data_IF_547157173834
#
_entry.id   IF_547157173834
#
_cell.length_a   1.000
_cell.length_b   1.000
_cell.length_c   1.000
_cell.angle_alpha   90.00
_cell.angle_beta   90.00
_cell.angle_gamma   90.00
#
_symmetry.space_group_name_H-M   'P 1'
#
loop_
_entity.id
_entity.type
_entity.pdbx_description
1 polymer ?
#
# COMPACT_ATOMS: atom_id res chain seq x y z
N UNK A 1 -45.82 3.69 -8.72
CA UNK A 1 -45.46 1.84 -9.32
C UNK A 1 -44.47 1.98 -10.40
N UNK A 2 -43.55 1.92 -9.94
CA UNK A 2 -42.27 1.77 -10.76
C UNK A 2 -40.57 2.10 -10.32
N UNK A 3 -39.93 0.82 -10.51
CA UNK A 3 -38.86 0.47 -10.89
C UNK A 3 -37.93 -1.03 -10.74
N UNK A 4 -38.49 -0.98 -9.30
CA UNK A 4 -37.76 -2.43 -8.74
C UNK A 4 -38.50 -3.75 -9.33
N UNK A 5 -39.86 -3.58 -9.78
CA UNK A 5 -40.51 -4.58 -10.73
C UNK A 5 -39.67 -5.07 -11.78
N UNK A 6 -39.14 -3.99 -12.50
CA UNK A 6 -38.68 -4.05 -13.86
C UNK A 6 -37.54 -5.25 -13.88
N UNK A 7 -36.83 -4.71 -13.35
CA UNK A 7 -35.75 -5.84 -13.09
C UNK A 7 -35.53 -7.32 -12.46
N UNK A 8 -36.60 -7.51 -12.06
CA UNK A 8 -37.11 -9.33 -12.15
C UNK A 8 -37.69 -9.69 -13.34
N UNK A 9 -38.04 -8.77 -14.34
CA UNK A 9 -38.69 -9.58 -15.49
C UNK A 9 -37.67 -10.05 -16.30
N UNK A 10 -36.34 -9.66 -16.59
CA UNK A 10 -35.11 -9.58 -17.42
C UNK A 10 -34.69 -10.97 -16.76
N UNK A 11 -34.48 -11.51 -15.87
CA UNK A 11 -33.85 -12.65 -15.06
C UNK A 11 -35.14 -14.30 -15.78
N UNK A 12 -36.22 -13.81 -15.91
CA UNK A 12 -37.44 -15.02 -16.11
C UNK A 12 -37.49 -15.02 -17.90
N UNK A 13 -37.01 -14.37 -18.62
CA UNK A 13 -37.25 -14.17 -20.19
C UNK A 13 -36.45 -14.63 -21.40
N UNK A 14 -35.44 -15.62 -21.16
CA UNK A 14 -34.64 -16.39 -21.91
C UNK A 14 -34.86 -17.91 -22.10
N UNK A 15 -36.03 -17.85 -22.33
CA UNK A 15 -36.72 -19.71 -22.22
C UNK A 15 -37.88 -19.81 -23.06
N UNK A 16 -37.56 -20.52 -24.09
CA UNK A 16 -38.10 -20.46 -25.38
C UNK A 16 -37.97 -19.75 -26.33
N UNK A 17 -37.54 -20.10 -27.68
CA UNK A 17 -38.09 -21.42 -28.77
C UNK A 17 -37.21 -22.13 -29.16
N UNK A 18 -37.44 -23.13 -29.76
CA UNK A 18 -37.20 -23.97 -30.58
C UNK A 18 -36.05 -24.15 -31.41
N UNK A 19 -35.39 -25.33 -31.51
CA UNK A 19 -34.78 -26.81 -32.46
C UNK A 19 -33.96 -26.36 -33.87
N UNK A 20 -32.62 -26.82 -33.40
CA UNK A 20 -32.21 -27.21 -34.53
C UNK A 20 -31.95 -28.94 -34.45
N UNK A 21 -32.19 -29.32 -35.64
CA UNK A 21 -32.28 -30.91 -35.09
C UNK A 21 -31.12 -31.37 -35.66
N UNK A 22 -29.72 -31.92 -34.87
CA UNK A 22 -29.12 -32.93 -35.34
C UNK A 22 -28.88 -33.86 -34.23
N UNK A 23 -29.79 -35.07 -34.54
CA UNK A 23 -28.97 -36.18 -33.77
C UNK A 23 -27.93 -37.18 -33.74
N UNK A 24 -27.18 -36.96 -32.26
CA UNK A 24 -26.97 -38.22 -31.68
C UNK A 24 -26.47 -37.93 -30.57
N UNK A 25 -26.64 -38.24 -29.54
CA UNK A 25 -26.69 -38.50 -27.98
C UNK A 25 -26.75 -39.89 -27.83
N UNK A 26 -25.11 -40.21 -27.18
CA UNK A 26 -24.77 -41.72 -26.54
C UNK A 26 -25.38 -41.23 -24.82
N UNK A 27 -25.98 -42.97 -24.51
CA UNK A 27 -26.84 -42.95 -23.52
C UNK A 27 -25.65 -43.01 -22.31
N UNK A 28 -25.14 -42.24 -21.23
CA UNK A 28 -25.15 -42.77 -20.01
C UNK A 28 -26.04 -42.35 -18.89
N UNK A 29 -26.34 -43.11 -18.02
CA UNK A 29 -27.26 -43.03 -17.18
C UNK A 29 -26.83 -41.93 -15.82
N UNK A 30 -27.12 -40.74 -16.23
CA UNK A 30 -27.82 -40.13 -14.77
C UNK A 30 -29.30 -40.50 -14.07
N UNK A 31 -29.36 -40.84 -13.05
CA UNK A 31 -30.84 -41.03 -12.37
C UNK A 31 -31.47 -39.51 -12.03
N UNK A 32 -32.49 -38.67 -12.67
CA UNK A 32 -33.48 -37.76 -12.56
C UNK A 32 -34.06 -37.35 -11.68
N UNK A 33 -34.47 -37.87 -10.74
CA UNK A 33 -35.23 -37.35 -9.60
C UNK A 33 -34.61 -36.65 -8.37
N UNK A 34 -33.38 -36.31 -8.66
CA UNK A 34 -32.82 -35.61 -7.80
C UNK A 34 -32.24 -34.15 -7.90
N UNK A 35 -33.02 -32.81 -7.15
CA UNK A 35 -32.42 -31.85 -7.69
C UNK A 35 -30.97 -31.78 -7.73
N UNK A 36 -30.44 -31.22 -8.93
CA UNK A 36 -29.15 -31.07 -9.23
C UNK A 36 -28.54 -29.48 -9.46
N UNK A 37 -28.50 -28.79 -8.36
CA UNK A 37 -28.31 -27.48 -8.61
C UNK A 37 -27.11 -27.39 -9.95
N UNK A 38 -27.08 -26.66 -11.04
CA UNK A 38 -26.07 -25.94 -11.98
C UNK A 38 -25.01 -27.24 -12.45
N UNK A 39 -25.20 -27.77 -13.32
CA UNK A 39 -23.97 -28.65 -14.01
C UNK A 39 -23.48 -27.63 -15.06
N UNK A 40 -21.86 -27.04 -14.80
CA UNK A 40 -21.09 -26.16 -15.38
C UNK A 40 -20.29 -27.48 -15.67
N UNK A 41 -20.31 -27.39 -17.11
CA UNK A 41 -19.83 -28.64 -17.59
C UNK A 41 -18.55 -28.16 -17.73
N UNK A 42 -16.85 -28.59 -17.17
CA UNK A 42 -15.47 -28.48 -17.76
C UNK A 42 -14.79 -29.76 -17.91
N UNK A 43 -14.72 -30.31 -19.22
CA UNK A 43 -14.24 -31.39 -19.11
C UNK A 43 -15.64 -32.67 -19.66
N UNK A 44 -15.01 -33.26 -20.39
CA UNK A 44 -15.75 -34.63 -21.65
C UNK A 44 -16.49 -35.53 -20.41
N UNK A 45 -15.84 -35.66 -19.73
CA UNK A 45 -16.14 -37.22 -18.61
C UNK A 45 -17.37 -36.77 -17.55
N UNK A 46 -17.92 -37.44 -16.38
CA UNK A 46 -19.05 -36.90 -15.54
C UNK A 46 -18.36 -38.36 -14.98
N UNK A 47 -17.27 -38.85 -14.49
CA UNK A 47 -16.78 -39.73 -13.53
C UNK A 47 -15.67 -39.91 -13.72
N UNK A 48 -14.76 -40.40 -12.25
CA UNK A 48 -13.47 -40.27 -12.06
C UNK A 48 -12.92 -41.87 -11.38
N UNK A 49 -12.86 -42.82 -12.71
CA UNK A 49 -11.95 -44.41 -12.35
C UNK A 49 -11.18 -44.33 -13.62
N UNK A 50 -10.67 -43.62 -13.87
CA UNK A 50 -9.59 -43.15 -15.44
C UNK A 50 -8.74 -42.35 -15.56
N UNK A 51 -7.47 -42.23 -16.13
CA UNK A 51 -6.64 -41.10 -15.71
C UNK A 51 -7.30 -40.05 -16.88
N UNK A 52 -8.00 -40.64 -18.48
CA UNK A 52 -8.43 -39.64 -18.60
C UNK A 52 -9.39 -38.83 -18.24
N UNK A 53 -9.93 -38.78 -17.17
CA UNK A 53 -10.96 -37.82 -16.43
C UNK A 53 -10.79 -37.14 -15.77
N UNK A 54 -8.92 -36.76 -15.58
CA UNK A 54 -7.94 -36.24 -14.73
C UNK A 54 -8.73 -34.93 -15.12
N UNK A 55 -9.39 -34.01 -14.32
CA UNK A 55 -10.03 -32.59 -14.44
C UNK A 55 -11.30 -32.51 -14.44
N UNK A 56 -11.95 -33.60 -14.54
CA UNK A 56 -13.52 -33.24 -14.09
C UNK A 56 -13.93 -32.49 -12.81
N UNK A 57 -15.11 -32.00 -12.41
CA UNK A 57 -15.19 -30.88 -11.42
C UNK A 57 -16.79 -31.92 -10.67
N UNK A 58 -16.89 -31.84 -9.79
CA UNK A 58 -18.08 -31.97 -9.08
C UNK A 58 -18.68 -31.35 -7.89
N UNK A 59 -19.38 -30.77 -7.35
CA UNK A 59 -19.65 -30.05 -6.36
C UNK A 59 -20.62 -30.98 -5.49
N UNK A 60 -20.52 -31.74 -4.29
CA UNK A 60 -21.22 -32.39 -3.42
C UNK A 60 -20.97 -32.16 -1.97
N UNK A 61 -22.36 -31.71 -1.60
CA UNK A 61 -22.18 -31.08 0.00
C UNK A 61 -21.58 -29.77 0.26
N UNK A 62 -21.66 -28.83 0.02
CA UNK A 62 -20.77 -27.47 -0.12
C UNK A 62 -19.16 -27.56 -0.57
N UNK A 63 -18.94 -29.03 -1.03
CA UNK A 63 -17.68 -28.75 -1.55
C UNK A 63 -17.12 -28.93 -2.71
N UNK A 64 -16.28 -28.21 -3.56
CA UNK A 64 -16.12 -28.67 -4.85
C UNK A 64 -14.75 -29.50 -4.70
N UNK A 65 -14.86 -30.94 -5.69
CA UNK A 65 -13.77 -31.78 -5.74
C UNK A 65 -13.20 -32.14 -7.21
N UNK A 66 -12.27 -32.11 -7.39
CA UNK A 66 -11.47 -32.27 -8.77
C UNK A 66 -10.69 -34.10 -8.69
N UNK A 67 -10.95 -34.57 -10.31
CA UNK A 67 -10.65 -35.44 -10.30
C UNK A 67 -9.24 -35.98 -10.73
N UNK A 68 -8.67 -36.56 -9.92
CA UNK A 68 -7.02 -36.42 -10.47
C UNK A 68 -6.86 -38.16 -11.40
N UNK A 69 -7.79 -38.23 -12.24
CA UNK A 69 -7.43 -39.68 -12.99
C UNK A 69 -8.33 -40.53 -12.16
N UNK A 70 -8.46 -41.28 -11.54
CA UNK A 70 -8.86 -42.39 -11.00
C UNK A 70 -9.22 -41.70 -9.08
N UNK A 71 -9.00 -40.73 -8.79
CA UNK A 71 -9.62 -40.35 -7.26
C UNK A 71 -10.35 -39.25 -7.33
N UNK A 72 -11.09 -38.79 -6.91
CA UNK A 72 -12.01 -37.51 -6.25
C UNK A 72 -10.89 -37.02 -5.05
N UNK A 73 -10.43 -35.80 -5.32
CA UNK A 73 -9.54 -34.70 -4.47
C UNK A 73 -10.90 -33.96 -4.25
N UNK A 74 -10.98 -33.68 -2.83
CA UNK A 74 -11.43 -32.40 -2.37
C UNK A 74 -10.80 -30.84 -2.56
N UNK A 75 -10.98 -30.04 -3.57
CA UNK A 75 -10.81 -28.82 -3.41
C UNK A 75 -11.41 -27.98 -2.16
N UNK A 76 -10.47 -28.05 -0.81
CA UNK A 76 -10.80 -26.91 0.06
C UNK A 76 -10.23 -25.24 -0.13
N UNK A 77 -10.98 -24.46 -0.53
CA UNK A 77 -10.90 -22.98 -0.20
C UNK A 77 -10.26 -22.51 0.84
N UNK A 78 -10.48 -22.91 2.35
CA UNK A 78 -9.82 -23.02 3.51
C UNK A 78 -8.63 -22.65 2.89
N UNK A 79 -7.53 -23.46 2.64
CA UNK A 79 -5.84 -23.61 2.28
C UNK A 79 -5.57 -22.55 1.18
N UNK A 80 -6.20 -21.93 0.36
CA UNK A 80 -6.33 -20.64 -0.82
C UNK A 80 -5.79 -19.59 -0.61
N UNK A 81 -6.05 -19.04 0.45
CA UNK A 81 -6.20 -17.65 0.96
C UNK A 81 -4.93 -17.53 1.80
N UNK A 82 -3.65 -17.34 2.17
CA UNK A 82 -2.57 -17.52 2.35
C UNK A 82 -2.89 -15.48 3.27
N UNK A 83 -3.07 -15.47 4.46
CA UNK A 83 -3.68 -14.23 5.07
C UNK A 83 -2.61 -13.13 5.18
N UNK A 84 -3.10 -11.99 4.67
CA UNK A 84 -2.60 -10.94 3.96
C UNK A 84 -2.39 -10.95 2.63
N UNK A 85 -3.35 -11.17 1.58
CA UNK A 85 -3.73 -11.38 0.93
C UNK A 85 -5.16 -10.70 0.32
N UNK A 86 -5.70 -10.04 -1.19
CA UNK A 86 -6.70 -9.62 -1.55
C UNK A 86 -8.30 -10.42 -0.72
N UNK A 87 -8.34 -11.86 -0.81
CA UNK A 87 -9.14 -12.31 -0.35
C UNK A 87 -9.20 -12.74 1.07
N UNK A 88 -7.87 -12.76 1.92
CA UNK A 88 -8.17 -13.06 3.52
C UNK A 88 -7.49 -11.61 3.48
N UNK A 89 -7.84 -10.51 3.71
CA UNK A 89 -6.68 -9.30 4.00
C UNK A 89 -6.49 -9.41 5.78
N UNK A 90 -5.32 -8.64 6.37
CA UNK A 90 -5.53 -8.47 7.25
C UNK A 90 -5.71 -7.27 7.80
N UNK A 91 -5.47 -6.63 8.97
CA UNK A 91 -6.29 -5.16 9.99
C UNK A 91 -4.58 -4.37 9.77
N UNK A 92 -3.79 -4.58 9.39
CA UNK A 92 -2.01 -3.82 9.39
C UNK A 92 -0.93 -5.28 8.77
N UNK A 93 0.08 -4.28 8.24
CA UNK A 93 1.32 -5.63 8.35
C UNK A 93 1.59 -6.43 9.76
N UNK A 94 1.46 -5.45 10.62
CA UNK A 94 1.87 -6.21 11.79
C UNK A 94 0.81 -7.43 12.52
N UNK A 95 -0.35 -7.36 12.22
CA UNK A 95 -1.62 -8.39 12.24
C UNK A 95 -1.16 -9.27 11.36
N UNK A 96 -0.55 -9.05 10.24
CA UNK A 96 -0.61 -10.18 8.88
C UNK A 96 0.99 -11.23 9.16
N UNK A 97 1.82 -9.94 9.82
CA UNK A 97 3.18 -10.55 10.54
C UNK A 97 2.70 -11.47 11.82
N UNK A 98 2.02 -11.48 12.57
CA UNK A 98 1.74 -11.95 13.97
C UNK A 98 1.08 -13.30 13.92
N UNK A 99 -0.33 -13.34 12.70
CA UNK A 99 -1.00 -14.23 12.27
C UNK A 99 -0.58 -15.18 10.99
N UNK A 100 0.28 -14.93 10.11
CA UNK A 100 0.79 -15.67 9.03
C UNK A 100 0.73 -17.08 9.36
N UNK A 101 1.51 -16.96 10.52
CA UNK A 101 2.21 -18.68 11.11
C UNK A 101 3.38 -18.99 10.42
N UNK A 102 3.68 -18.33 9.31
CA UNK A 102 5.16 -18.60 8.68
C UNK A 102 5.93 -17.05 8.67
N UNK A 103 7.13 -17.55 8.19
CA UNK A 103 8.49 -16.09 7.92
C UNK A 103 8.05 -15.65 6.59
N UNK A 104 7.18 -14.13 7.02
CA UNK A 104 7.07 -13.43 5.66
C UNK A 104 8.25 -12.60 5.12
N UNK A 105 8.03 -11.95 3.84
CA UNK A 105 9.30 -11.57 3.27
C UNK A 105 8.33 -9.78 2.85
N UNK A 106 9.33 -8.63 2.79
CA UNK A 106 8.90 -7.34 2.72
C UNK A 106 7.95 -7.57 1.34
N UNK A 107 7.04 -6.91 1.01
CA UNK A 107 6.56 -6.28 -0.30
C UNK A 107 4.87 -6.08 0.08
N UNK A 108 3.77 -6.17 -1.06
CA UNK A 108 2.85 -6.03 -1.37
C UNK A 108 1.67 -6.67 -0.41
N UNK A 109 0.83 -6.55 0.31
CA UNK A 109 -0.01 -7.23 1.11
C UNK A 109 -1.19 -6.81 1.13
N UNK A 110 -2.29 -7.33 1.43
CA UNK A 110 -3.98 -6.59 1.61
C UNK A 110 -4.26 -6.50 2.20
N UNK A 111 -4.79 -5.18 3.34
CA UNK A 111 -5.31 -5.25 4.26
C UNK A 111 -6.98 -4.54 4.27
N UNK A 112 -7.58 -4.47 5.15
CA UNK A 112 -8.37 -3.52 5.64
C UNK A 112 -8.62 -3.49 7.00
N UNK A 113 -9.47 -1.77 7.16
CA UNK A 113 -9.30 -1.15 8.68
C UNK A 113 -10.43 -2.06 9.21
N UNK A 114 -10.36 -1.96 10.70
CA UNK A 114 -11.46 -2.16 11.38
C UNK A 114 -12.58 -1.70 11.20
N UNK A 115 -13.75 -2.48 10.94
CA UNK A 115 -14.67 -1.41 10.83
C UNK A 115 -15.17 -1.19 9.79
N UNK A 116 -14.37 -1.04 8.16
CA UNK A 116 -14.59 -0.80 7.19
C UNK A 116 -14.62 -2.69 6.15
N UNK A 117 -15.46 -1.57 5.32
CA UNK A 117 -15.58 -2.94 4.30
C UNK A 117 -14.56 -3.31 2.99
N UNK A 118 -13.88 -1.62 2.45
CA UNK A 118 -12.70 -1.83 1.68
C UNK A 118 -11.36 -1.87 2.37
N UNK A 119 -11.25 -3.53 1.26
CA UNK A 119 -9.64 -3.75 1.21
C UNK A 119 -8.57 -2.80 0.14
N UNK A 120 -7.43 -2.76 0.63
CA UNK A 120 -6.09 -2.37 -0.16
C UNK A 120 -5.29 -2.77 -0.16
N UNK A 121 -4.29 -2.69 -0.79
CA UNK A 121 -2.97 -2.84 -1.32
C UNK A 121 -2.09 -2.03 -0.17
N UNK A 122 -1.05 -2.30 0.56
CA UNK A 122 0.00 -1.78 1.35
C UNK A 122 1.04 -2.34 0.94
N UNK A 123 2.13 -1.51 1.12
CA UNK A 123 3.89 -2.24 1.51
C UNK A 123 4.30 -2.36 2.75
N UNK A 124 4.57 -3.75 3.06
CA UNK A 124 5.08 -4.56 4.16
C UNK A 124 6.47 -4.80 4.47
N UNK A 125 6.49 -3.57 5.53
CA UNK A 125 8.13 -4.26 5.58
C UNK A 125 8.08 -5.34 7.46
N UNK A 126 8.60 -6.41 6.71
CA UNK A 126 8.05 -7.86 7.26
C UNK A 126 9.32 -7.88 8.27
N UNK A 127 10.45 -7.50 7.72
CA UNK A 127 11.99 -7.56 8.22
C UNK A 127 12.11 -7.14 9.58
N UNK A 128 11.64 -5.76 9.48
CA UNK A 128 11.31 -4.71 10.34
C UNK A 128 10.23 -5.24 11.55
N UNK A 129 9.46 -5.89 11.17
CA UNK A 129 8.67 -6.51 12.17
C UNK A 129 7.08 -5.87 11.96
N UNK A 130 6.86 -6.37 10.45
CA UNK A 130 5.26 -5.84 9.92
C UNK A 130 4.95 -4.24 10.54
N UNK A 131 5.94 -3.48 9.27
CA UNK A 131 5.66 -2.33 9.32
C UNK A 131 5.29 -1.67 8.01
N UNK A 132 3.42 -0.83 8.60
CA UNK A 132 2.89 -0.44 6.98
C UNK A 132 2.99 0.71 6.49
N UNK A 133 3.20 0.76 5.44
CA UNK A 133 3.56 1.90 4.71
C UNK A 133 2.36 2.80 4.21
N UNK A 134 2.47 3.93 4.96
CA UNK A 134 0.88 4.83 4.57
C UNK A 134 1.11 6.39 3.90
N UNK A 135 2.93 7.13 3.95
CA UNK A 135 2.95 7.53 2.82
C UNK A 135 4.06 7.77 2.24
N UNK A 136 4.17 8.12 1.18
CA UNK A 136 5.38 8.05 0.41
C UNK A 136 5.33 9.43 -0.69
N UNK A 137 6.69 10.05 -0.23
CA UNK A 137 7.10 10.92 -1.63
C UNK A 137 8.24 11.10 -2.32
N UNK A 138 7.88 10.68 -3.76
CA UNK A 138 9.14 11.20 -4.02
C UNK A 138 9.93 12.02 -4.53
N UNK A 139 11.17 12.64 -4.80
CA UNK A 139 11.81 13.19 -4.78
C UNK A 139 11.74 13.86 -6.98
N UNK A 140 12.12 14.84 -7.45
CA UNK A 140 11.73 15.31 -8.51
C UNK A 140 10.52 14.66 -9.29
N UNK A 141 9.47 14.59 -8.87
CA UNK A 141 8.04 14.54 -9.11
C UNK A 141 7.74 16.22 -10.17
N UNK A 142 7.24 16.61 -11.27
CA UNK A 142 6.91 17.32 -12.29
C UNK A 142 5.40 17.39 -12.07
N UNK A 143 4.59 17.04 -10.99
CA UNK A 143 3.46 16.97 -10.84
C UNK A 143 2.81 18.11 -9.87
N UNK A 144 1.49 18.75 -10.19
CA UNK A 144 1.54 20.42 -9.42
C UNK A 144 1.21 20.27 -8.16
N UNK A 145 1.17 19.07 -7.14
CA UNK A 145 0.98 18.79 -5.54
C UNK A 145 2.30 18.49 -5.04
N UNK A 146 2.38 19.41 -4.08
CA UNK A 146 4.03 19.54 -3.39
C UNK A 146 3.77 18.42 -2.26
N UNK A 147 4.70 18.00 -1.40
CA UNK A 147 4.31 17.39 -0.31
C UNK A 147 3.61 17.37 0.64
N UNK A 148 3.69 18.82 0.81
CA UNK A 148 2.69 19.24 1.91
C UNK A 148 1.24 18.83 1.74
N UNK A 149 0.89 19.54 0.62
CA UNK A 149 -0.31 18.70 -0.49
C UNK A 149 -1.18 17.56 -0.21
N UNK A 150 -0.14 16.64 -0.84
CA UNK A 150 -0.39 15.60 -1.03
C UNK A 150 -0.78 14.73 1.10
N UNK A 151 -0.05 15.34 1.87
CA UNK A 151 0.31 15.31 3.35
C UNK A 151 -0.97 15.61 3.81
N UNK A 152 -1.85 16.45 3.84
CA UNK A 152 -2.66 17.95 4.25
C UNK A 152 -4.32 17.29 3.81
N UNK A 153 -4.10 16.28 2.58
CA UNK A 153 -5.16 16.24 1.13
C UNK A 153 -6.25 15.03 1.84
N UNK A 154 -7.54 15.46 2.24
CA UNK A 154 -8.29 14.43 2.68
C UNK A 154 -8.37 13.35 1.69
N UNK A 155 -7.64 13.28 0.60
CA UNK A 155 -8.37 12.29 -0.50
C UNK A 155 -6.87 11.67 -0.61
N UNK A 156 -6.63 10.06 -0.67
CA UNK A 156 -5.38 9.41 -1.12
C UNK A 156 -5.23 9.31 -2.40
N UNK A 157 -4.02 8.87 -2.65
CA UNK A 157 -3.24 9.32 -3.92
C UNK A 157 -2.31 8.26 -3.77
N UNK A 158 -2.71 7.86 -5.80
CA UNK A 158 -1.85 6.41 -5.83
C UNK A 158 -2.53 4.49 -5.27
N UNK A 159 -3.64 5.21 -4.14
CA UNK A 159 -3.89 3.42 -3.15
C UNK A 159 -3.56 2.28 -4.20
N UNK A 160 -3.98 2.53 -5.30
CA UNK A 160 -4.44 1.11 -5.60
C UNK A 160 -3.32 0.76 -7.08
N UNK A 161 -2.41 1.86 -6.85
CA UNK A 161 -1.33 1.75 -8.26
C UNK A 161 0.15 1.30 -7.29
N UNK A 162 -0.01 -0.64 -7.51
CA UNK A 162 1.05 -1.25 -7.21
C UNK A 162 2.46 -0.90 -7.53
N UNK A 163 3.03 -0.06 -8.40
CA UNK A 163 4.07 0.32 -8.92
C UNK A 163 4.07 1.66 -8.02
N UNK A 164 3.56 2.46 -7.81
CA UNK A 164 3.67 3.67 -6.53
C UNK A 164 3.81 2.88 -4.99
N UNK A 165 3.31 1.60 -4.85
CA UNK A 165 3.72 1.21 -3.25
C UNK A 165 4.74 0.33 -3.23
N UNK A 166 5.64 -0.11 -4.08
CA UNK A 166 7.12 -0.62 -4.47
C UNK A 166 7.95 0.03 -4.00
N UNK A 167 8.77 -0.30 -3.19
CA UNK A 167 10.06 0.34 -2.71
C UNK A 167 10.76 0.75 -3.52
N UNK A 168 10.78 1.37 -4.62
CA UNK A 168 11.40 1.38 -5.29
C UNK A 168 10.92 3.31 -6.51
N UNK A 169 11.70 3.91 -6.89
CA UNK A 169 11.54 5.23 -7.78
C UNK A 169 10.88 5.10 -9.12
N UNK A 170 10.74 3.43 -9.57
CA UNK A 170 10.43 3.04 -10.82
C UNK A 170 8.78 3.94 -11.25
N UNK A 171 8.16 4.31 -10.48
CA UNK A 171 7.02 5.26 -10.88
C UNK A 171 6.61 6.24 -10.24
N UNK A 172 6.20 7.00 -11.07
CA UNK A 172 7.09 8.54 -10.87
C UNK A 172 5.42 9.57 -10.44
N UNK A 173 4.47 8.69 -9.55
CA UNK A 173 3.99 9.61 -8.37
C UNK A 173 3.60 9.19 -6.81
N UNK A 174 3.66 10.27 -5.83
CA UNK A 174 3.25 10.39 -4.59
C UNK A 174 2.28 9.24 -4.54
N UNK A 175 2.29 8.77 -3.02
CA UNK A 175 1.41 7.47 -2.34
C UNK A 175 1.07 8.36 -1.23
N UNK A 176 -0.12 8.21 -0.95
CA UNK A 176 -1.12 8.33 0.59
C UNK A 176 -2.29 7.00 0.27
N UNK A 177 -2.64 6.52 1.53
CA UNK A 177 -3.48 5.74 1.81
C UNK A 177 -4.78 6.15 2.82
N UNK A 178 -6.09 6.06 2.85
CA UNK A 178 -7.48 6.39 3.82
C UNK A 178 -7.10 5.99 4.64
N UNK A 179 -6.14 4.93 5.25
CA UNK A 179 -5.96 5.07 6.73
C UNK A 179 -5.04 6.34 7.57
N UNK A 180 -5.38 6.33 8.54
CA UNK A 180 -4.56 7.68 9.41
C UNK A 180 -2.96 7.36 9.06
N UNK A 181 -2.53 8.68 8.87
CA UNK A 181 -1.33 8.95 8.75
C UNK A 181 -0.40 8.76 10.30
N UNK A 182 0.59 8.20 10.57
CA UNK A 182 1.62 7.60 11.41
C UNK A 182 3.06 7.26 10.62
N UNK A 183 4.09 8.00 11.36
CA UNK A 183 5.51 7.20 11.20
C UNK A 183 5.88 6.63 11.96
N UNK A 184 6.77 5.89 11.45
CA UNK A 184 8.11 4.90 11.81
C UNK A 184 8.85 4.56 10.89
N UNK A 185 10.21 4.23 10.70
CA UNK A 185 10.75 3.03 9.32
C UNK A 185 11.09 1.74 9.56
N UNK A 186 11.96 1.68 8.58
CA UNK A 186 12.85 0.31 8.15
C UNK A 186 12.55 -0.62 6.26
N UNK A 187 13.64 -1.05 6.47
CA UNK A 187 14.03 -1.74 5.21
C UNK A 187 14.73 -1.82 4.34
N UNK A 188 15.78 -0.14 4.53
CA UNK A 188 16.80 -0.34 3.82
C UNK A 188 17.55 1.86 3.78
N UNK A 189 17.49 2.12 5.47
CA UNK A 189 16.87 3.84 5.23
C UNK A 189 18.42 4.23 5.23
N UNK A 190 18.26 5.33 5.30
CA UNK A 190 19.94 6.43 4.63
C UNK A 190 19.68 7.02 6.45
N UNK A 191 19.16 7.57 6.69
CA UNK A 191 18.06 8.36 8.09
C UNK A 191 16.84 7.94 8.62
N UNK A 192 16.36 7.75 10.09
CA UNK A 192 15.79 7.29 9.94
C UNK A 192 15.19 7.84 11.58
N UNK A 193 13.84 8.31 11.95
CA UNK A 193 13.62 8.88 12.60
C UNK A 193 11.95 7.92 13.61
N UNK A 194 12.08 8.07 14.50
CA UNK A 194 10.76 6.80 15.49
C UNK A 194 9.86 8.08 16.36
N UNK A 195 9.23 7.97 15.76
CA UNK A 195 7.92 8.94 16.22
C UNK A 195 6.96 8.41 17.32
N UNK A 196 6.62 9.07 17.98
CA UNK A 196 5.66 8.41 18.97
C UNK A 196 4.51 8.48 18.36
N UNK A 197 3.29 7.30 17.96
CA UNK A 197 1.89 7.71 17.29
C UNK A 197 1.12 8.20 18.47
N UNK A 198 0.45 8.93 18.42
CA UNK A 198 -0.88 10.03 18.64
C UNK A 198 -1.52 9.01 18.78
N UNK A 199 -2.67 9.06 19.68
CA UNK A 199 -4.25 8.42 19.62
C UNK A 199 -5.42 9.13 19.39
N UNK A 200 -4.84 10.89 19.08
CA UNK A 200 -5.67 11.71 18.80
C UNK A 200 -6.25 12.59 17.31
N UNK A 201 -4.89 11.83 16.26
CA UNK A 201 -5.11 12.01 14.94
C UNK A 201 -3.90 12.29 14.18
N UNK A 202 -3.59 13.05 13.20
CA UNK A 202 -2.71 13.26 12.23
C UNK A 202 -1.62 14.77 13.19
N UNK A 203 -2.52 15.19 14.42
CA UNK A 203 -2.09 16.53 14.64
C UNK A 203 -1.10 16.41 15.36
N UNK A 204 0.25 17.02 15.56
CA UNK A 204 1.59 17.05 15.72
C UNK A 204 2.54 16.16 16.20
N UNK A 205 2.58 14.87 15.67
CA UNK A 205 3.13 13.76 15.30
C UNK A 205 4.76 14.08 15.27
N UNK A 206 5.03 14.73 13.92
CA UNK A 206 6.14 15.30 13.59
C UNK A 206 6.51 16.29 14.33
N UNK A 207 7.16 16.19 15.59
CA UNK A 207 7.73 17.35 16.48
C UNK A 207 8.22 16.78 17.29
N UNK A 208 9.51 17.95 17.95
CA UNK A 208 10.64 17.09 18.96
C UNK A 208 9.92 16.26 20.41
N UNK A 209 8.48 16.64 20.10
CA UNK A 209 8.12 16.05 21.61
C UNK A 209 7.88 14.63 21.52
N UNK A 210 7.21 14.67 20.16
CA UNK A 210 6.69 13.38 19.67
C UNK A 210 7.86 12.50 19.76
N UNK A 211 9.39 12.81 19.69
CA UNK A 211 10.82 12.33 18.79
C UNK A 211 11.27 11.06 19.68
N UNK A 212 10.93 9.79 19.47
CA UNK A 212 11.56 8.68 20.38
C UNK A 212 13.31 8.09 19.90
N UNK A 213 13.53 8.32 18.40
CA UNK A 213 14.56 7.83 18.49
C UNK A 213 14.93 8.36 16.62
N UNK A 214 16.07 9.09 16.42
CA UNK A 214 17.08 9.12 15.92
C UNK A 214 18.20 8.63 15.36
N UNK A 215 18.62 9.24 14.42
CA UNK A 215 20.17 8.60 13.26
C UNK A 215 20.68 9.85 13.44
N UNK A 216 20.40 10.81 13.78
CA UNK A 216 20.91 11.79 14.47
C UNK A 216 21.38 11.74 15.94
N UNK A 217 22.25 11.72 16.23
CA UNK A 217 22.61 11.92 17.68
C UNK A 217 22.71 12.96 18.77
N UNK A 218 22.76 14.29 17.62
CA UNK A 218 22.10 15.79 18.43
C UNK A 218 20.68 15.79 18.82
N UNK A 219 20.51 15.35 17.86
CA UNK A 219 18.81 16.08 17.57
C UNK A 219 17.55 16.27 18.52
N UNK A 220 17.70 15.29 19.08
CA UNK A 220 17.30 15.02 20.75
C UNK A 220 17.45 15.97 21.77
N UNK A 221 18.82 16.66 21.67
CA UNK A 221 19.29 17.33 22.43
C UNK A 221 19.33 18.82 21.82
N UNK A 222 20.23 19.41 21.04
CA UNK A 222 20.00 20.56 20.38
C UNK A 222 18.25 21.11 20.55
N UNK A 223 18.63 22.12 19.92
CA UNK A 223 17.30 23.40 19.50
C UNK A 223 16.65 22.98 18.38
N UNK A 224 15.75 23.81 18.27
CA UNK A 224 15.41 23.58 16.55
C UNK A 224 13.90 24.91 16.79
N UNK A 225 14.24 25.69 15.84
CA UNK A 225 13.56 27.11 15.27
C UNK A 225 12.71 26.32 14.32
N UNK A 226 12.50 25.40 13.76
CA UNK A 226 11.45 25.04 12.70
C UNK A 226 11.37 22.96 13.26
N UNK A 227 9.94 22.46 13.71
CA UNK A 227 10.32 21.27 13.62
C UNK A 227 8.67 20.92 12.78
N UNK A 228 8.65 20.72 11.72
CA UNK A 228 7.29 20.67 10.87
C UNK A 228 7.13 20.43 9.89
N UNK A 229 5.80 19.96 9.43
CA UNK A 229 5.67 19.43 8.20
C UNK A 229 4.92 20.74 7.27
N UNK A 230 4.34 21.63 7.78
CA UNK A 230 3.74 22.50 7.17
C UNK A 230 4.53 23.70 6.54
N UNK A 231 4.02 24.55 5.06
CA UNK A 231 4.95 25.22 4.27
C UNK A 231 5.84 26.19 5.18
N UNK A 232 6.98 26.46 5.47
CA UNK A 232 7.61 27.64 6.20
C UNK A 232 7.99 28.55 5.07
N UNK A 233 7.79 29.67 4.48
CA UNK A 233 7.94 30.63 3.35
C UNK A 233 8.76 32.28 3.67
N UNK A 234 9.78 32.47 3.51
CA UNK A 234 10.34 33.74 3.56
C UNK A 234 9.43 34.61 2.72
N UNK A 235 9.31 35.96 2.80
CA UNK A 235 8.58 36.82 1.99
C UNK A 235 7.69 36.80 1.25
N UNK A 236 6.48 35.22 1.68
CA UNK A 236 5.80 34.66 0.76
C UNK A 236 6.38 34.43 -0.40
N UNK A 237 7.83 33.69 -0.49
CA UNK A 237 8.39 32.15 -1.45
C UNK A 237 9.82 31.84 -0.31
N UNK A 238 10.53 31.13 -1.12
CA UNK A 238 11.70 30.30 -0.90
C UNK A 238 10.79 28.71 0.68
N UNK A 239 10.07 28.28 0.09
CA UNK A 239 8.86 27.76 1.07
C UNK A 239 9.57 26.33 0.95
N UNK A 240 9.95 25.45 2.10
CA UNK A 240 10.11 24.30 2.74
C UNK A 240 9.50 23.76 3.38
N UNK A 241 9.07 22.44 2.74
CA UNK A 241 8.31 21.24 3.88
C UNK A 241 9.09 20.11 4.48
N UNK A 242 8.13 19.38 5.70
CA UNK A 242 8.94 18.53 6.19
C UNK A 242 10.26 19.66 7.07
N UNK A 243 10.49 20.07 7.46
CA UNK A 243 11.49 20.79 7.81
C UNK A 243 11.51 19.92 9.37
N UNK A 244 13.16 20.36 9.31
CA UNK A 244 13.51 19.83 10.89
C UNK A 244 15.28 20.93 10.82
N UNK A 245 14.89 21.67 11.39
CA UNK A 245 15.95 22.85 11.30
C UNK A 245 15.98 23.37 13.01
N UNK A 246 17.68 23.69 12.68
CA UNK A 246 18.40 24.18 14.37
C UNK A 246 18.11 25.44 14.97
N UNK A 247 18.35 26.37 13.45
CA UNK A 247 18.75 27.63 13.74
C UNK A 247 18.65 28.36 12.40
N UNK A 248 18.74 29.53 11.89
CA UNK A 248 18.51 30.26 10.87
C UNK A 248 17.35 30.35 10.20
N UNK A 249 16.88 31.47 9.80
CA UNK A 249 15.62 31.44 8.73
C UNK A 249 15.82 31.83 7.79
N UNK A 250 16.91 32.11 6.90
CA UNK A 250 17.61 32.00 5.89
C UNK A 250 18.29 31.66 5.01
N UNK A 251 19.11 31.62 3.75
CA UNK A 251 20.39 31.24 3.77
C UNK A 251 21.38 31.07 4.32
N UNK A 252 21.31 32.41 4.75
CA UNK A 252 22.92 32.27 5.02
C UNK A 252 23.54 31.74 5.78
N UNK A 253 22.74 31.61 7.20
CA UNK A 253 23.22 30.69 8.57
C UNK A 253 22.28 29.17 8.44
N UNK A 254 21.34 29.54 7.68
CA UNK A 254 20.46 27.97 7.80
C UNK A 254 21.44 26.82 8.05
N UNK A 255 21.06 25.81 9.13
CA UNK A 255 20.88 24.55 9.74
C UNK A 255 20.42 23.92 10.21
N UNK A 256 20.56 22.75 10.01
CA UNK A 256 19.83 21.65 10.52
C UNK A 256 19.63 19.71 9.74
N UNK A 257 18.66 19.43 9.95
CA UNK A 257 18.56 17.79 9.55
C UNK A 257 18.06 17.24 8.21
N UNK A 258 16.94 17.92 8.07
CA UNK A 258 15.89 17.57 6.76
C UNK A 258 14.71 18.69 6.52
N UNK A 259 15.33 18.63 5.27
CA UNK A 259 13.90 19.67 4.87
C UNK A 259 13.76 19.24 3.23
N UNK A 260 12.34 19.95 2.88
CA UNK A 260 12.29 19.48 1.06
C UNK A 260 12.17 21.10 1.05
N UNK A 261 12.57 21.35 0.07
CA UNK A 261 12.15 22.69 -0.64
C UNK A 261 11.67 22.34 -1.74
N UNK A 262 10.51 23.72 -1.77
CA UNK A 262 9.80 23.89 -2.89
C UNK A 262 10.07 24.60 -4.27
N UNK A 263 11.47 25.44 -3.92
CA UNK A 263 12.03 26.90 -4.83
C UNK A 263 13.31 26.56 -4.84
N UNK A 264 13.99 26.91 -5.64
CA UNK A 264 15.17 27.50 -5.71
C UNK A 264 16.02 28.83 -5.13
N UNK A 265 14.94 29.45 -4.48
CA UNK A 265 15.59 31.45 -4.35
C UNK A 265 16.81 30.58 -3.10
N UNK A 266 17.56 29.80 -2.89
CA UNK A 266 18.43 29.72 -2.08
C UNK A 266 19.65 29.05 -2.90
N UNK A 267 20.06 29.75 -3.63
CA UNK A 267 21.32 30.14 -4.20
C UNK A 267 22.84 29.78 -3.40
N UNK A 268 22.68 29.05 -2.14
CA UNK A 268 23.81 28.26 -1.87
C UNK A 268 24.55 28.12 -3.34
N UNK A 269 25.87 28.14 -3.41
CA UNK A 269 26.52 28.86 -4.58
C UNK A 269 27.21 27.90 -5.46
N UNK A 270 25.94 26.80 -6.18
CA UNK A 270 26.19 25.36 -6.62
C UNK A 270 24.69 25.09 -7.67
N UNK A 271 24.85 24.66 -8.83
CA UNK A 271 24.33 24.10 -9.55
C UNK A 271 23.97 22.87 -8.91
N UNK A 272 24.43 22.45 -7.56
CA UNK A 272 24.46 21.08 -7.39
C UNK A 272 22.87 20.16 -6.65
N UNK A 273 22.12 21.43 -5.80
CA UNK A 273 21.30 20.91 -5.16
C UNK A 273 19.80 21.29 -6.20
N UNK A 274 19.16 19.90 -6.21
CA UNK A 274 18.16 19.59 -7.26
C UNK A 274 16.98 20.40 -6.03
N UNK A 275 15.64 20.98 -6.84
CA UNK A 275 14.40 21.59 -6.17
C UNK A 275 14.19 19.95 -6.19
N UNK A 276 12.36 20.22 -4.98
CA UNK A 276 12.15 19.01 -4.74
C UNK A 276 12.72 17.62 -5.00
N UNK A 277 13.59 17.63 -3.74
CA UNK A 277 14.46 16.90 -3.31
C UNK A 277 14.49 16.78 -1.55
N UNK A 278 14.45 15.84 -0.97
CA UNK A 278 14.34 15.81 0.57
C UNK A 278 15.87 16.24 0.32
N UNK A 279 16.64 17.10 0.86
CA UNK A 279 17.94 17.26 1.36
C UNK A 279 18.07 16.84 3.80
N UNK A 280 19.15 16.35 3.55
CA UNK A 280 19.51 15.93 4.59
C UNK A 280 20.93 15.99 4.85
N UNK A 281 21.14 15.95 6.21
CA UNK A 281 22.49 16.23 6.98
C UNK A 281 23.23 14.58 6.77
N UNK A 282 23.75 14.49 6.10
CA UNK A 282 25.01 12.95 5.59
C UNK A 282 25.29 12.68 7.43
N UNK A 283 26.11 13.45 7.95
CA UNK A 283 26.83 13.18 8.98
C UNK A 283 25.70 12.60 9.99
N UNK A 284 26.14 12.34 11.28
CA UNK A 284 25.40 12.49 12.35
C UNK A 284 24.94 13.26 13.23
N UNK A 285 25.31 14.82 12.78
CA UNK A 285 24.49 15.94 13.44
C UNK A 285 24.10 16.74 12.46
N UNK A 286 23.40 17.83 12.59
CA UNK A 286 23.03 18.69 11.72
C UNK A 286 24.21 19.20 10.91
N UNK A 287 24.03 19.87 9.95
CA UNK A 287 24.68 20.97 8.76
C UNK A 287 24.66 21.48 8.24
N UNK A 288 25.58 22.86 8.01
CA UNK A 288 24.49 23.85 7.52
C UNK A 288 23.95 23.67 6.00
N UNK A 289 23.38 23.98 5.65
CA UNK A 289 22.54 23.60 4.08
C UNK A 289 23.55 24.32 2.90
N UNK A 290 24.18 25.10 3.35
CA UNK A 290 25.39 25.71 2.25
C UNK A 290 26.47 24.64 2.15
N UNK A 291 26.80 23.80 2.94
CA UNK A 291 27.97 23.55 3.16
C UNK A 291 27.80 21.35 1.97
N UNK A 292 27.51 21.82 0.89
CA UNK A 292 27.83 20.53 0.01
C UNK A 292 27.98 19.13 0.12
N UNK A 293 29.11 19.19 0.68
CA UNK A 293 30.02 17.80 1.41
C UNK A 293 29.43 17.38 2.61
N UNK A 294 28.43 17.86 3.76
CA UNK A 294 27.68 17.17 4.44
C UNK A 294 26.40 17.35 4.35
N UNK A 295 25.87 17.59 2.98
CA UNK A 295 24.16 17.36 2.99
C UNK A 295 24.12 16.28 1.61
N UNK A 296 23.40 15.81 1.66
CA UNK A 296 23.13 14.32 0.55
C UNK A 296 21.37 15.01 0.41
N UNK A 297 20.93 13.79 -0.75
CA UNK A 297 19.76 14.06 -1.26
C UNK A 297 19.19 12.93 -1.39
N UNK A 298 18.00 12.89 -1.00
CA UNK A 298 17.18 11.11 -1.16
C UNK A 298 15.89 11.41 -2.00
N UNK A 299 16.17 10.06 -2.93
CA UNK A 299 15.08 9.71 -3.98
C UNK A 299 13.69 9.90 -3.40
N UNK A 300 13.57 9.51 -2.03
CA UNK A 300 11.86 9.41 -1.63
C UNK A 300 11.54 9.31 -0.12
N UNK A 301 11.13 10.08 0.59
CA UNK A 301 10.89 9.94 1.74
C UNK A 301 9.18 9.11 2.14
N UNK A 302 9.74 8.12 2.75
CA UNK A 302 8.37 7.06 3.10
C UNK A 302 8.43 6.87 4.51
N UNK A 303 6.92 6.52 5.01
CA UNK A 303 6.61 6.55 6.29
C UNK A 303 5.82 5.45 6.61
N UNK A 304 5.64 4.65 7.62
CA UNK A 304 5.31 3.10 7.91
C UNK A 304 4.65 3.67 9.30
N UNK A 305 3.56 2.54 9.85
CA UNK A 305 3.01 2.32 11.02
C UNK A 305 2.63 1.00 11.80
N UNK A 306 3.19 0.79 13.13
CA UNK A 306 3.18 -0.37 13.62
C UNK A 306 2.65 -0.50 14.64
#
# INVERSE_FOLDING_TARGET
MNLMMLLLAITVFVFSIKSVSSRKCVEEILYCGDPVSGIFKIGNFSCCYKAEHAGALKFLSGKLYICLGNKWATFEFEKLFDYGTEFNPGYSCKDIQDRAGKRLSDGIYWIRLRGGQTVFPVYCDMAGGGWTMVFKVLSNITQSSNPFEVYDSDIPIAEYVLAALANTNNHSSHYKNRARVVLFGGGNSQKELVFQASEKGPSNWYSAAALINSSWSDLKTETTNFFQIEPFCLHGRSCRVFLINRQGNDCSDAEGWVMFPLDQLCTWNTTSFPVRHFMYSKGDTYARWSDENKIEVADMLAVFLR
#
